data_IF_496209993013
#
_entry.id   IF_496209993013
#
_cell.length_a   1.000
_cell.length_b   1.000
_cell.length_c   1.000
_cell.angle_alpha   90.00
_cell.angle_beta   90.00
_cell.angle_gamma   90.00
#
_symmetry.space_group_name_H-M   'P 1'
#
loop_
_entity.id
_entity.type
_entity.pdbx_description
1 polymer ?
#
# COMPACT_ATOMS: atom_id res chain seq x y z
N UNK A 1 -27.37 -6.06 18.49
CA UNK A 1 -27.34 -5.40 17.57
C UNK A 1 -26.24 -4.48 17.38
N UNK A 2 -26.02 -4.78 15.72
CA UNK A 2 -24.44 -4.44 15.91
C UNK A 2 -25.06 -3.18 14.81
N UNK A 3 -24.71 -1.93 15.42
CA UNK A 3 -25.12 -0.64 15.30
C UNK A 3 -24.37 -0.19 13.64
N UNK A 4 -24.82 0.24 13.00
CA UNK A 4 -24.02 1.03 11.21
C UNK A 4 -23.75 -0.47 10.73
N UNK A 5 -23.69 -1.12 10.80
CA UNK A 5 -23.38 -2.30 10.14
C UNK A 5 -24.26 -2.36 8.87
N UNK A 6 -25.17 -2.05 8.92
CA UNK A 6 -26.42 -2.27 8.14
C UNK A 6 -26.59 -0.85 7.65
N UNK A 7 -26.10 -0.62 5.91
CA UNK A 7 -26.60 0.55 5.14
C UNK A 7 -27.60 0.89 5.12
N UNK A 8 -27.52 2.62 5.28
CA UNK A 8 -29.37 3.27 5.22
C UNK A 8 -29.20 4.10 4.66
N UNK A 9 -29.26 4.56 3.21
CA UNK A 9 -29.41 5.14 2.09
C UNK A 9 -30.19 6.49 2.03
N UNK A 10 -30.62 6.55 3.12
CA UNK A 10 -31.50 7.77 3.58
C UNK A 10 -30.76 8.49 4.62
N UNK A 11 -29.52 7.80 5.01
CA UNK A 11 -28.77 8.32 6.29
C UNK A 11 -28.01 9.99 5.83
N UNK A 12 -27.85 10.94 6.89
CA UNK A 12 -27.41 12.38 6.40
C UNK A 12 -25.73 12.00 6.86
N UNK A 13 -25.13 11.18 7.41
CA UNK A 13 -23.83 10.54 7.44
C UNK A 13 -23.37 9.33 6.35
N UNK A 14 -21.75 9.45 6.26
CA UNK A 14 -21.54 8.38 5.25
C UNK A 14 -21.18 7.23 5.72
N UNK A 15 -20.96 6.74 7.30
CA UNK A 15 -20.75 5.94 8.26
C UNK A 15 -22.36 4.82 8.12
N UNK A 16 -23.17 5.76 8.29
CA UNK A 16 -24.37 5.50 8.66
C UNK A 16 -24.60 5.29 6.84
N UNK A 17 -24.68 5.63 6.13
CA UNK A 17 -24.88 5.39 4.89
C UNK A 17 -24.66 4.27 4.20
N UNK A 18 -22.71 4.09 3.89
CA UNK A 18 -22.25 3.31 3.69
C UNK A 18 -22.01 1.73 4.50
N UNK A 19 -22.80 2.02 5.58
CA UNK A 19 -22.50 0.99 6.42
C UNK A 19 -20.87 1.04 7.13
N UNK A 20 -20.60 0.60 8.25
CA UNK A 20 -18.77 0.33 9.10
C UNK A 20 -18.38 0.03 8.60
N UNK A 21 -18.57 -1.11 7.79
CA UNK A 21 -17.46 -2.34 7.27
C UNK A 21 -16.87 -1.65 5.84
N UNK A 22 -17.59 -1.32 4.83
CA UNK A 22 -17.78 -0.70 3.78
C UNK A 22 -16.50 0.31 3.75
N UNK A 23 -17.02 1.22 5.02
CA UNK A 23 -15.89 2.43 5.12
C UNK A 23 -14.62 2.15 5.70
N UNK A 24 -14.53 1.31 6.61
CA UNK A 24 -13.81 0.90 6.83
C UNK A 24 -12.76 0.44 5.69
N UNK A 25 -13.10 -0.40 5.07
CA UNK A 25 -11.99 -1.13 4.41
C UNK A 25 -11.71 -0.01 3.16
N UNK A 26 -12.47 0.54 2.77
CA UNK A 26 -12.19 1.85 1.69
C UNK A 26 -11.10 2.90 2.29
N UNK A 27 -11.44 3.26 3.63
CA UNK A 27 -10.26 4.24 4.32
C UNK A 27 -9.70 3.27 4.40
N UNK A 28 -9.43 2.35 4.68
CA UNK A 28 -7.68 1.39 4.87
C UNK A 28 -7.19 1.01 3.01
N UNK A 29 -7.92 1.16 2.33
CA UNK A 29 -7.42 1.46 0.77
C UNK A 29 -6.88 2.61 0.28
N UNK A 30 -7.58 3.71 1.31
CA UNK A 30 -7.04 4.85 0.91
C UNK A 30 -6.04 5.44 1.83
N UNK A 31 -5.62 5.08 2.80
CA UNK A 31 -4.70 5.21 3.48
C UNK A 31 -3.75 4.42 3.10
N UNK A 32 -3.60 3.10 2.95
CA UNK A 32 -2.29 2.47 2.97
C UNK A 32 -2.02 2.16 1.61
N UNK A 33 -2.20 2.79 0.56
CA UNK A 33 -2.18 3.67 -0.91
C UNK A 33 -2.63 1.99 -1.65
N UNK A 34 -3.18 0.75 -1.53
CA UNK A 34 -3.35 -0.25 -1.89
C UNK A 34 -3.85 0.15 -3.50
N UNK A 35 -4.47 0.79 -3.61
CA UNK A 35 -4.67 1.09 -5.53
C UNK A 35 -3.16 1.51 -5.85
N UNK A 36 -2.01 1.24 -5.49
CA UNK A 36 -0.77 1.32 -6.23
C UNK A 36 -0.30 0.28 -6.80
N UNK A 37 -1.13 -0.84 -6.24
CA UNK A 37 -0.73 -2.42 -6.95
C UNK A 37 -1.39 -2.62 -8.33
N UNK A 38 -1.62 -1.58 -9.24
CA UNK A 38 -2.59 -1.51 -10.53
C UNK A 38 -1.27 -0.87 -11.33
N UNK A 39 -0.05 -0.29 -10.46
CA UNK A 39 0.93 -0.05 -10.99
C UNK A 39 2.33 -0.90 -11.10
N UNK A 40 2.01 -1.91 -9.77
CA UNK A 40 3.20 -2.53 -8.98
C UNK A 40 2.80 -4.05 -10.26
N UNK A 41 1.82 -4.63 -10.55
CA UNK A 41 1.33 -5.76 -11.14
C UNK A 41 2.02 -5.41 -12.88
N UNK A 42 2.20 -3.97 -13.21
CA UNK A 42 3.03 -3.80 -14.49
C UNK A 42 4.18 -2.90 -14.84
N UNK A 43 4.49 -3.15 -13.49
CA UNK A 43 6.10 -2.61 -13.10
C UNK A 43 7.13 -3.22 -14.06
N UNK A 44 7.18 -4.39 -13.76
CA UNK A 44 8.29 -5.33 -14.37
C UNK A 44 7.90 -5.41 -15.66
N UNK A 45 7.30 -5.05 -16.21
CA UNK A 45 6.98 -5.00 -17.90
C UNK A 45 7.13 -3.81 -18.33
N UNK A 46 6.75 -2.75 -17.66
CA UNK A 46 7.47 -1.16 -18.19
C UNK A 46 8.90 -1.50 -18.02
N UNK A 47 9.50 -2.19 -16.81
CA UNK A 47 10.51 -1.91 -16.63
C UNK A 47 11.77 -2.64 -17.81
N UNK A 48 10.94 -3.85 -18.67
CA UNK A 48 11.49 -4.61 -19.53
C UNK A 48 11.19 -4.38 -20.90
N UNK A 49 10.16 -3.59 -21.16
CA UNK A 49 10.29 -2.35 -22.20
C UNK A 49 11.34 -1.69 -22.33
N UNK A 50 11.39 -1.00 -21.25
CA UNK A 50 12.61 0.22 -21.51
C UNK A 50 13.78 -0.27 -20.85
N UNK A 51 14.08 -1.15 -20.76
CA UNK A 51 15.40 -1.97 -20.65
C UNK A 51 15.91 -2.15 -21.98
N UNK A 52 14.75 -2.50 -23.03
CA UNK A 52 15.31 -2.66 -24.61
C UNK A 52 15.93 -1.09 -25.04
N UNK A 53 15.90 -0.24 -24.17
CA UNK A 53 16.20 1.06 -25.01
C UNK A 53 17.91 1.45 -24.23
N UNK A 54 18.21 0.46 -23.11
CA UNK A 54 19.25 0.97 -22.49
C UNK A 54 21.23 0.85 -23.40
N UNK A 55 21.15 0.89 -25.00
CA UNK A 55 21.83 1.35 -25.81
C UNK A 55 21.72 2.20 -25.83
N UNK A 56 21.17 3.32 -25.68
CA UNK A 56 20.81 5.05 -26.08
C UNK A 56 20.26 5.78 -25.07
N UNK A 57 20.92 6.91 -24.75
CA UNK A 57 20.61 7.77 -23.33
C UNK A 57 19.27 8.61 -23.90
N UNK A 58 18.77 9.00 -24.89
CA UNK A 58 17.69 9.04 -25.67
C UNK A 58 17.10 7.53 -26.51
N UNK A 59 15.69 7.63 -25.83
CA UNK A 59 14.94 6.03 -26.54
C UNK A 59 13.41 6.80 -27.43
N UNK A 60 12.93 6.40 -28.31
CA UNK A 60 11.48 6.23 -28.73
C UNK A 60 11.46 4.67 -28.88
N UNK A 61 10.30 4.30 -28.48
CA UNK A 61 10.29 2.82 -28.43
C UNK A 61 8.56 2.74 -28.65
N UNK A 62 8.00 1.82 -29.80
CA UNK A 62 6.42 1.41 -29.61
C UNK A 62 6.31 0.57 -28.67
N UNK A 63 4.95 0.54 -27.66
CA UNK A 63 4.48 -0.42 -27.01
C UNK A 63 4.41 -1.42 -27.64
N UNK A 64 4.27 -2.71 -26.80
CA UNK A 64 3.81 -3.95 -27.46
C UNK A 64 2.48 -3.83 -28.41
N UNK A 65 1.36 -3.40 -27.58
CA UNK A 65 -0.16 -3.40 -27.89
C UNK A 65 -0.67 -2.15 -28.67
N UNK A 66 0.37 -1.30 -28.61
CA UNK A 66 -0.20 -0.15 -29.33
C UNK A 66 0.54 1.08 -28.57
N UNK A 67 0.01 2.69 -29.26
CA UNK A 67 0.81 3.38 -28.54
C UNK A 67 2.87 3.55 -28.69
N UNK A 68 3.17 4.47 -27.94
CA UNK A 68 4.82 5.15 -27.51
C UNK A 68 4.75 5.80 -26.45
N UNK A 69 6.46 5.03 -26.27
CA UNK A 69 7.08 5.77 -25.31
C UNK A 69 8.31 6.23 -25.59
N UNK A 70 8.41 7.33 -25.10
CA UNK A 70 9.72 8.40 -25.36
C UNK A 70 10.23 8.69 -24.12
N UNK A 71 11.70 8.63 -23.84
CA UNK A 71 12.35 9.19 -22.79
C UNK A 71 13.76 8.77 -23.03
N UNK A 72 14.26 9.69 -21.87
CA UNK A 72 15.86 9.11 -21.33
C UNK A 72 16.22 7.73 -20.99
N UNK A 73 17.75 6.97 -20.26
CA UNK A 73 17.70 6.32 -19.76
C UNK A 73 19.13 6.36 -19.43
N UNK A 74 19.34 5.25 -18.25
CA UNK A 74 20.65 5.60 -17.66
C UNK A 74 20.85 3.91 -17.18
N UNK A 75 21.57 3.52 -16.63
CA UNK A 75 22.04 2.12 -16.26
C UNK A 75 21.15 1.45 -15.39
N UNK A 76 20.64 2.67 -14.25
CA UNK A 76 20.15 2.32 -12.91
C UNK A 76 18.48 3.17 -12.89
N UNK A 77 18.71 3.87 -13.98
CA UNK A 77 17.39 4.51 -13.90
C UNK A 77 16.38 4.95 -15.48
N UNK A 78 15.08 5.67 -15.25
CA UNK A 78 14.72 5.98 -16.89
C UNK A 78 14.12 6.84 -16.50
N UNK A 79 13.54 8.27 -17.33
CA UNK A 79 12.53 8.94 -17.67
C UNK A 79 11.94 8.93 -18.41
N UNK A 80 10.47 8.57 -18.83
CA UNK A 80 9.37 8.48 -19.67
C UNK A 80 8.39 8.98 -19.27
N UNK A 81 8.12 9.64 -21.43
CA UNK A 81 6.64 10.20 -21.53
C UNK A 81 5.83 8.94 -22.20
N UNK A 82 4.65 8.36 -21.93
CA UNK A 82 4.00 7.57 -22.49
C UNK A 82 2.54 8.85 -23.55
N UNK A 83 2.54 7.75 -24.61
CA UNK A 83 1.47 8.59 -25.19
C UNK A 83 0.88 7.52 -26.03
N UNK A 84 -0.37 6.71 -24.35
CA UNK A 84 -1.34 5.89 -24.78
C UNK A 84 -0.90 4.68 -24.94
N UNK A 85 0.16 4.18 -24.17
CA UNK A 85 1.63 2.69 -24.56
C UNK A 85 0.18 2.08 -23.81
N UNK A 86 0.02 1.11 -24.55
CA UNK A 86 -0.29 -0.59 -24.07
C UNK A 86 0.53 -1.60 -23.71
N UNK A 87 0.65 -1.74 -22.46
CA UNK A 87 1.12 -2.94 -21.71
C UNK A 87 0.12 -3.56 -21.13
N UNK A 88 0.33 -4.98 -21.24
CA UNK A 88 -0.17 -6.11 -19.93
C UNK A 88 -1.90 -5.68 -20.09
N UNK A 89 -2.49 -5.03 -21.28
CA UNK A 89 -3.70 -4.83 -21.17
C UNK A 89 -4.57 -3.57 -20.65
N UNK A 90 -3.43 -2.43 -20.03
CA UNK A 90 -3.77 -1.48 -19.50
C UNK A 90 -3.17 -0.18 -20.66
N UNK A 91 -3.35 0.91 -20.35
CA UNK A 91 -3.50 1.74 -21.52
C UNK A 91 -2.32 3.60 -20.24
N UNK A 92 -1.33 3.66 -20.65
CA UNK A 92 -0.89 4.51 -19.94
C UNK A 92 -0.42 5.98 -20.55
N UNK A 93 -0.70 6.84 -19.68
CA UNK A 93 -0.09 7.90 -20.35
C UNK A 93 0.33 9.05 -19.39
N UNK A 94 1.26 9.95 -19.80
CA UNK A 94 1.80 10.48 -18.80
C UNK A 94 3.33 9.94 -19.13
N UNK A 95 3.94 10.96 -17.55
CA UNK A 95 5.20 10.86 -17.30
C UNK A 95 5.30 9.50 -16.00
N UNK A 96 6.80 9.34 -16.35
CA UNK A 96 7.15 7.91 -14.97
C UNK A 96 9.11 8.52 -14.98
N UNK A 97 9.33 8.82 -13.69
CA UNK A 97 10.79 8.28 -13.65
C UNK A 97 10.84 7.21 -12.86
N UNK A 98 11.77 6.16 -12.85
CA UNK A 98 11.82 5.08 -12.13
C UNK A 98 13.63 4.99 -11.87
N UNK A 99 14.15 4.48 -10.54
CA UNK A 99 15.64 4.31 -10.37
C UNK A 99 15.31 2.94 -9.85
N UNK A 100 16.32 2.06 -10.17
CA UNK A 100 16.36 1.08 -9.33
C UNK A 100 18.13 0.46 -9.16
N UNK A 101 18.02 0.84 -7.77
CA UNK A 101 19.30 0.73 -7.41
C UNK A 101 19.86 -0.77 -6.48
N UNK A 102 20.82 -1.42 -6.63
CA UNK A 102 20.73 -3.02 -6.16
C UNK A 102 22.13 -2.99 -5.48
N UNK A 103 23.14 -3.53 -4.15
CA UNK A 103 23.64 -3.24 -3.43
C UNK A 103 23.64 -4.84 -2.81
N UNK A 104 25.09 -5.23 -3.13
CA UNK A 104 25.51 -6.47 -2.35
C UNK A 104 26.49 -6.50 -1.25
N UNK A 105 26.42 -6.66 0.02
CA UNK A 105 26.85 -7.01 1.01
C UNK A 105 27.28 -8.28 1.82
N UNK A 106 28.68 -8.30 2.20
CA UNK A 106 28.81 -9.64 3.03
C UNK A 106 27.87 -11.02 2.99
N UNK A 107 26.50 -11.25 3.07
CA UNK A 107 26.03 -12.56 2.97
C UNK A 107 24.11 -12.03 2.92
N UNK A 108 24.44 -10.91 2.19
CA UNK A 108 23.45 -10.63 1.65
C UNK A 108 23.01 -9.65 0.31
N UNK A 109 21.93 -9.09 0.41
CA UNK A 109 21.43 -8.23 -0.57
C UNK A 109 20.32 -6.91 -0.46
N UNK A 110 20.48 -6.02 -0.95
CA UNK A 110 19.40 -4.56 -1.19
C UNK A 110 18.89 -4.01 -2.25
N UNK A 111 18.03 -3.90 -2.47
CA UNK A 111 17.51 -3.51 -3.79
C UNK A 111 16.26 -2.82 -3.68
N UNK A 112 16.53 -1.53 -3.53
CA UNK A 112 15.91 -0.16 -3.63
C UNK A 112 14.85 0.02 -4.63
N UNK A 113 13.82 0.32 -5.47
CA UNK A 113 13.44 1.22 -6.63
C UNK A 113 12.23 2.25 -6.19
N UNK A 114 12.77 3.25 -6.57
CA UNK A 114 12.22 4.44 -6.32
C UNK A 114 11.61 4.84 -7.62
N UNK A 115 10.21 5.39 -7.11
CA UNK A 115 9.17 5.86 -8.53
C UNK A 115 8.92 7.12 -8.66
N UNK A 116 8.69 8.12 -9.57
CA UNK A 116 8.41 8.92 -9.31
C UNK A 116 6.99 9.52 -10.32
N UNK A 117 5.69 9.66 -10.36
CA UNK A 117 4.85 9.74 -10.80
C UNK A 117 4.45 11.35 -11.43
N UNK A 118 4.42 11.54 -12.39
CA UNK A 118 4.39 12.61 -12.71
C UNK A 118 3.35 12.81 -13.71
N UNK A 119 1.97 13.21 -13.32
CA UNK A 119 0.91 12.71 -13.70
C UNK A 119 0.24 11.36 -14.58
N UNK A 120 0.74 9.91 -14.05
CA UNK A 120 1.00 8.77 -14.73
C UNK A 120 -1.15 8.61 -14.64
N UNK A 121 -1.38 8.29 -15.81
CA UNK A 121 -2.95 7.91 -15.97
C UNK A 121 -2.46 6.39 -16.49
N UNK A 122 -3.64 5.11 -15.51
CA UNK A 122 -3.25 4.27 -15.93
C UNK A 122 -4.64 3.94 -16.18
N UNK A 123 -5.23 3.28 -17.02
CA UNK A 123 -6.52 3.03 -17.71
C UNK A 123 -6.61 1.72 -17.27
N UNK A 124 -7.78 0.90 -16.09
CA UNK A 124 -7.29 -0.26 -15.63
C UNK A 124 -8.28 -1.47 -16.62
N UNK A 125 -9.53 -0.97 -16.69
CA UNK A 125 -10.82 -1.27 -17.10
C UNK A 125 -11.67 -0.33 -17.46
N UNK A 126 -12.96 -0.91 -17.94
CA UNK A 126 -14.19 -0.05 -18.67
C UNK A 126 -14.71 0.98 -17.75
N UNK A 127 -14.49 2.51 -17.96
CA UNK A 127 -14.51 2.96 -17.03
C UNK A 127 -13.56 3.06 -15.63
N UNK A 128 -12.92 2.60 -15.71
CA UNK A 128 -11.66 2.60 -14.74
C UNK A 128 -10.56 3.47 -14.86
N UNK A 129 -10.19 4.34 -14.28
CA UNK A 129 -9.10 4.69 -14.26
C UNK A 129 -8.16 5.35 -12.75
N UNK A 130 -7.06 5.44 -12.93
CA UNK A 130 -6.00 6.10 -11.55
C UNK A 130 -5.01 7.14 -12.26
N UNK A 131 -5.28 8.35 -12.09
CA UNK A 131 -4.40 9.34 -12.28
C UNK A 131 -3.36 9.34 -10.90
N UNK A 132 -1.83 9.47 -11.01
CA UNK A 132 -0.55 9.47 -9.81
C UNK A 132 -0.03 10.53 -10.07
N UNK A 133 0.63 11.70 -9.19
CA UNK A 133 1.48 12.39 -8.70
C UNK A 133 1.60 12.42 -7.44
N UNK A 134 3.53 12.26 -7.90
CA UNK A 134 4.01 12.22 -6.68
C UNK A 134 5.20 10.93 -6.63
N UNK A 135 5.17 10.11 -5.38
CA UNK A 135 6.84 9.36 -5.41
C UNK A 135 6.09 8.02 -4.75
N UNK A 136 6.67 6.23 -5.12
CA UNK A 136 6.67 5.85 -3.99
C UNK A 136 8.19 4.90 -4.17
N UNK A 137 8.37 4.81 -3.04
CA UNK A 137 9.52 3.56 -2.73
C UNK A 137 10.16 2.70 -1.77
N UNK A 138 10.10 1.36 -2.88
CA UNK A 138 10.03 -0.13 -2.46
C UNK A 138 11.46 -0.29 -1.95
N UNK A 139 11.72 -0.97 -1.07
CA UNK A 139 13.08 -1.78 -0.72
C UNK A 139 12.80 -2.81 -0.54
N UNK A 140 13.31 -4.17 -0.61
CA UNK A 140 13.65 -5.06 -0.25
C UNK A 140 15.12 -5.53 0.36
N UNK A 141 15.15 -6.06 1.71
CA UNK A 141 16.76 -6.33 1.97
C UNK A 141 16.23 -8.58 2.71
N UNK A 142 17.89 -8.75 2.11
CA UNK A 142 17.83 -10.11 2.55
C UNK A 142 19.19 -10.52 2.92
N UNK A 143 19.42 -11.00 4.30
CA UNK A 143 20.43 -11.38 4.56
C UNK A 143 20.62 -12.58 5.46
N UNK A 144 21.61 -13.73 5.20
CA UNK A 144 21.71 -14.56 5.89
C UNK A 144 21.38 -15.17 7.48
N UNK A 145 21.00 -15.19 8.07
CA UNK A 145 21.02 -15.75 9.50
C UNK A 145 22.26 -16.73 9.94
N UNK A 146 23.47 -16.27 10.51
CA UNK A 146 24.56 -17.77 10.61
C UNK A 146 23.89 -18.12 11.55
N UNK A 147 23.49 -17.44 12.82
CA UNK A 147 22.85 -18.44 14.14
C UNK A 147 21.75 -19.79 14.23
N UNK A 148 20.79 -19.16 12.88
CA UNK A 148 20.06 -20.33 12.04
C UNK A 148 20.30 -20.65 10.99
N UNK A 149 21.35 -21.08 11.25
CA UNK A 149 21.90 -21.62 9.96
C UNK A 149 21.71 -21.57 8.70
N UNK A 150 21.75 -19.91 8.46
CA UNK A 150 21.57 -19.16 7.05
C UNK A 150 20.19 -18.97 6.49
N UNK A 151 18.94 -19.45 7.75
CA UNK A 151 17.93 -18.27 6.97
C UNK A 151 17.93 -17.26 7.01
N UNK A 152 17.52 -16.51 5.62
CA UNK A 152 17.79 -15.28 5.65
C UNK A 152 16.34 -14.37 6.39
N UNK A 153 17.28 -13.40 7.02
CA UNK A 153 16.34 -12.37 8.06
C UNK A 153 16.11 -11.64 6.68
N UNK A 154 14.78 -11.33 6.32
CA UNK A 154 14.28 -10.18 4.99
C UNK A 154 13.48 -9.17 6.00
N UNK A 155 13.62 -8.08 4.80
CA UNK A 155 12.85 -6.59 5.29
C UNK A 155 11.89 -6.74 4.03
N UNK A 156 11.01 -6.15 4.63
CA UNK A 156 10.45 -4.95 3.10
C UNK A 156 9.58 -4.37 3.49
N UNK A 157 10.27 -2.97 3.09
CA UNK A 157 9.72 -1.33 2.77
C UNK A 157 8.87 -0.58 1.97
N UNK A 158 7.86 -0.22 2.46
CA UNK A 158 6.93 0.60 1.32
C UNK A 158 6.78 1.99 1.85
N UNK A 159 7.33 2.91 0.92
CA UNK A 159 6.88 4.44 1.64
C UNK A 159 6.48 4.88 -0.30
N UNK A 160 5.24 5.59 0.22
CA UNK A 160 4.52 6.62 -0.95
C UNK A 160 3.92 7.82 -0.29
N UNK A 161 4.53 8.76 -0.99
CA UNK A 161 4.02 10.00 -0.79
C UNK A 161 3.30 10.78 -2.09
N UNK A 162 2.02 10.63 -1.97
CA UNK A 162 1.58 11.40 -3.04
C UNK A 162 0.89 12.68 -3.03
N UNK A 163 0.77 13.34 -4.22
CA UNK A 163 0.56 15.05 -3.89
C UNK A 163 -0.78 15.48 -4.62
N UNK A 164 -1.01 14.07 -5.18
CA UNK A 164 -2.53 13.71 -6.11
C UNK A 164 -2.90 12.34 -6.76
N UNK A 165 -3.98 11.96 -6.26
CA UNK A 165 -4.36 10.83 -6.80
C UNK A 165 -5.52 11.13 -7.29
N UNK A 166 -6.28 11.18 -8.95
CA UNK A 166 -7.75 10.84 -8.85
C UNK A 166 -8.00 9.39 -9.34
N UNK A 167 -8.85 8.61 -8.53
CA UNK A 167 -9.41 7.28 -8.62
C UNK A 167 -10.83 7.34 -9.63
N UNK A 168 -11.01 7.21 -10.60
CA UNK A 168 -12.36 6.78 -10.79
C UNK A 168 -12.89 5.46 -11.20
N UNK A 169 -13.78 5.14 -10.19
CA UNK A 169 -14.12 3.54 -10.23
C UNK A 169 -15.83 3.80 -10.31
N UNK A 170 -16.11 2.88 -12.14
CA UNK A 170 -17.50 3.25 -12.27
C UNK A 170 -18.14 4.82 -12.38
N UNK A 171 -19.28 5.02 -11.39
CA UNK A 171 -19.87 6.34 -10.92
C UNK A 171 -19.39 6.96 -10.21
N UNK A 172 -18.11 6.37 -9.39
CA UNK A 172 -17.85 6.94 -8.40
C UNK A 172 -16.20 7.22 -8.51
N UNK A 173 -16.15 8.65 -8.30
CA UNK A 173 -15.24 9.53 -8.16
C UNK A 173 -14.40 10.20 -6.78
N UNK A 174 -13.35 9.59 -6.57
CA UNK A 174 -12.36 9.93 -5.16
C UNK A 174 -10.91 10.62 -6.02
N UNK A 175 -10.72 11.90 -5.52
CA UNK A 175 -9.81 12.87 -5.20
C UNK A 175 -8.99 12.62 -4.41
N UNK A 176 -7.76 12.42 -4.12
CA UNK A 176 -6.67 12.28 -2.80
C UNK A 176 -5.70 13.23 -3.28
N UNK A 177 -5.77 14.62 -2.62
CA UNK A 177 -5.02 15.38 -2.20
C UNK A 177 -3.65 15.38 -1.60
N UNK A 178 -3.52 14.57 -0.71
CA UNK A 178 -2.55 13.98 -0.50
C UNK A 178 -2.58 12.40 0.48
N UNK A 179 -1.54 11.88 0.71
CA UNK A 179 -1.37 10.36 0.80
C UNK A 179 -0.14 10.47 1.32
N UNK A 180 0.51 9.65 2.66
CA UNK A 180 1.24 9.09 2.99
C UNK A 180 1.24 7.52 3.37
N UNK A 181 1.93 7.46 2.99
CA UNK A 181 2.09 5.33 3.85
C UNK A 181 3.26 5.00 3.52
N UNK A 182 3.47 4.46 5.22
CA UNK A 182 4.92 4.00 5.41
C UNK A 182 4.81 3.04 6.14
N UNK A 183 5.41 1.29 5.23
CA UNK A 183 5.06 0.06 6.32
C UNK A 183 6.84 -0.90 5.91
N UNK A 184 7.03 -1.32 7.41
CA UNK A 184 8.34 -1.96 7.48
C UNK A 184 7.75 -3.30 7.61
N UNK A 185 7.99 -4.52 6.71
CA UNK A 185 7.47 -6.14 7.39
C UNK A 185 8.80 -6.80 7.26
N UNK A 186 9.18 -7.03 8.37
CA UNK A 186 10.31 -7.76 8.91
C UNK A 186 10.56 -8.91 9.24
N UNK A 187 10.78 -9.92 8.98
CA UNK A 187 10.75 -11.57 8.91
C UNK A 187 12.15 -11.85 9.16
N UNK A 188 12.17 -12.56 10.65
CA UNK A 188 13.43 -13.30 11.14
C UNK A 188 13.33 -14.46 11.97
N UNK A 189 14.74 -14.93 12.33
CA UNK A 189 14.72 -15.81 13.02
C UNK A 189 15.53 -16.44 14.36
N UNK A 190 15.26 -16.89 15.48
CA UNK A 190 16.18 -16.24 16.42
C UNK A 190 16.17 -17.44 17.09
N UNK A 191 17.28 -17.95 17.56
CA UNK A 191 17.51 -19.14 18.88
C UNK A 191 17.04 -18.38 19.95
N UNK A 192 16.28 -19.07 20.76
CA UNK A 192 15.60 -18.48 21.72
C UNK A 192 15.85 -19.34 22.87
N UNK A 193 16.54 -20.70 22.64
CA UNK A 193 17.00 -22.00 23.53
C UNK A 193 18.52 -22.31 23.09
N UNK A 194 19.62 -22.06 24.14
CA UNK A 194 21.08 -22.48 23.84
C UNK A 194 20.68 -24.05 23.50
N UNK A 195 19.87 -24.95 23.42
CA UNK A 195 19.91 -26.18 22.72
C UNK A 195 20.05 -25.84 21.07
N UNK A 196 20.90 -26.61 20.59
CA UNK A 196 20.90 -26.89 19.32
C UNK A 196 20.23 -27.61 18.49
N UNK A 197 19.17 -28.71 19.65
CA UNK A 197 18.28 -29.59 18.67
C UNK A 197 16.86 -29.03 18.23
N UNK A 198 17.14 -27.92 19.15
CA UNK A 198 15.75 -26.89 19.14
C UNK A 198 15.91 -25.81 18.03
N UNK A 199 14.63 -26.12 16.87
CA UNK A 199 15.02 -24.93 15.66
C UNK A 199 15.16 -23.50 16.01
N UNK A 200 15.24 -22.86 15.18
CA UNK A 200 15.06 -21.19 15.40
C UNK A 200 13.50 -20.91 15.26
N UNK A 201 12.80 -19.80 16.16
CA UNK A 201 11.96 -19.05 15.60
C UNK A 201 11.60 -18.48 15.47
N UNK A 202 9.95 -17.91 14.53
CA UNK A 202 10.29 -17.09 13.18
C UNK A 202 9.78 -15.62 14.75
N UNK A 203 9.96 -14.79 13.87
CA UNK A 203 9.65 -13.41 14.39
C UNK A 203 9.73 -12.70 12.95
N UNK A 204 8.33 -12.32 13.50
CA UNK A 204 7.83 -11.03 12.46
C UNK A 204 7.40 -9.84 12.90
N UNK A 205 7.54 -8.99 11.97
CA UNK A 205 7.60 -7.26 12.87
C UNK A 205 6.93 -6.57 11.69
N UNK A 206 5.18 -5.96 11.84
CA UNK A 206 5.11 -5.08 10.96
C UNK A 206 4.88 -3.54 11.73
N UNK A 207 5.82 -2.73 11.34
CA UNK A 207 5.47 -1.14 11.79
C UNK A 207 4.82 -0.50 10.24
N UNK A 208 3.88 0.17 10.60
CA UNK A 208 2.93 1.36 9.49
C UNK A 208 2.81 2.62 9.90
N UNK A 209 2.42 3.36 9.07
CA UNK A 209 1.64 4.50 9.68
C UNK A 209 1.53 5.25 8.34
N UNK A 210 0.49 5.92 8.18
CA UNK A 210 -0.08 6.66 6.82
C UNK A 210 -1.11 7.47 6.84
N UNK A 211 -1.56 7.98 5.95
CA UNK A 211 -2.35 9.36 6.35
C UNK A 211 -2.75 9.52 5.16
N UNK A 212 -4.41 10.14 4.40
CA UNK A 212 -4.90 10.25 3.13
C UNK A 212 -6.28 11.55 3.52
N UNK A 213 -6.30 12.51 2.42
CA UNK A 213 -7.42 13.68 2.77
C UNK A 213 -8.10 13.15 1.54
N UNK A 214 -9.12 12.71 1.57
CA UNK A 214 -9.66 12.17 0.26
C UNK A 214 -11.17 12.97 0.05
N UNK A 215 -12.05 13.72 -1.11
CA UNK A 215 -13.25 13.61 -1.40
C UNK A 215 -13.40 12.51 -2.67
N UNK A 216 -14.64 12.27 -1.91
CA UNK A 216 -15.06 11.28 -2.84
C UNK A 216 -16.43 11.42 -3.43
N UNK A 217 -17.16 11.22 -4.60
CA UNK A 217 -18.84 11.42 -4.25
C UNK A 217 -19.21 9.93 -4.01
N UNK A 218 -18.95 9.71 -3.08
CA UNK A 218 -19.07 8.33 -2.16
C UNK A 218 -19.50 9.05 -0.85
N UNK A 219 -18.72 10.15 -0.62
CA UNK A 219 -19.12 10.31 0.87
C UNK A 219 -19.79 12.08 0.68
N UNK A 220 -20.01 12.49 -0.52
CA UNK A 220 -20.12 13.45 -0.75
C UNK A 220 -19.08 14.53 -1.13
N UNK A 221 -19.57 15.41 -2.08
CA UNK A 221 -18.62 16.30 -2.88
C UNK A 221 -18.03 17.39 -2.32
N UNK A 222 -18.58 17.93 -0.85
CA UNK A 222 -18.29 19.10 0.13
C UNK A 222 -17.52 18.94 1.08
N UNK A 223 -17.41 17.36 1.17
CA UNK A 223 -16.69 17.27 2.65
C UNK A 223 -15.45 16.70 2.45
N UNK A 224 -13.94 16.78 2.96
CA UNK A 224 -12.16 16.03 2.90
C UNK A 224 -12.59 15.30 4.21
N UNK A 225 -12.41 13.72 3.60
CA UNK A 225 -12.45 12.65 4.71
C UNK A 225 -11.10 12.97 4.69
N UNK A 226 -10.66 12.72 6.57
CA UNK A 226 -9.05 12.43 7.23
C UNK A 226 -9.21 11.46 7.69
N UNK A 227 -8.06 10.55 6.67
CA UNK A 227 -7.91 9.10 7.34
C UNK A 227 -6.38 9.05 7.80
N UNK A 228 -6.32 7.96 9.15
CA UNK A 228 -5.13 7.68 9.17
C UNK A 228 -4.95 6.28 10.04
N UNK A 229 -3.90 5.40 9.58
CA UNK A 229 -3.57 4.02 10.24
C UNK A 229 -2.22 3.96 10.75
N UNK A 230 -1.97 3.75 12.00
CA UNK A 230 -0.63 3.44 12.18
C UNK A 230 -0.65 1.97 13.47
N UNK A 231 0.31 1.21 13.52
CA UNK A 231 0.77 0.31 14.36
C UNK A 231 2.14 0.01 14.28
N UNK A 232 2.75 -0.57 15.68
CA UNK A 232 3.79 -1.61 15.43
C UNK A 232 3.55 -2.94 16.36
N UNK A 233 3.50 -4.12 15.53
CA UNK A 233 2.89 -5.62 15.88
C UNK A 233 4.51 -6.25 15.89
N UNK A 234 4.81 -6.68 16.70
CA UNK A 234 5.34 -8.31 17.00
C UNK A 234 4.77 -9.15 16.76
N UNK A 235 5.31 -10.35 16.52
CA UNK A 235 4.69 -11.79 16.30
C UNK A 235 5.46 -12.79 16.46
N UNK A 236 5.55 -13.43 17.73
CA UNK A 236 6.92 -14.27 17.86
C UNK A 236 6.22 -15.99 17.75
N UNK A 237 6.51 -16.87 17.59
CA UNK A 237 6.24 -18.36 18.24
C UNK A 237 6.61 -18.82 19.32
N UNK A 238 7.71 -17.68 20.45
CA UNK A 238 7.79 -18.25 21.69
C UNK A 238 6.76 -17.94 22.58
N UNK A 239 5.43 -17.36 22.17
CA UNK A 239 4.56 -17.13 22.84
C UNK A 239 4.29 -16.44 24.37
N UNK A 240 5.72 -15.22 24.25
CA UNK A 240 5.25 -13.99 25.37
C UNK A 240 4.51 -13.07 24.83
N UNK A 241 3.92 -12.04 25.75
CA UNK A 241 2.57 -11.11 25.16
C UNK A 241 3.67 -10.13 23.93
N UNK A 242 3.01 -10.56 22.75
CA UNK A 242 3.59 -9.61 21.77
C UNK A 242 3.25 -8.21 21.75
N UNK A 243 4.24 -7.03 22.30
CA UNK A 243 4.00 -5.86 21.70
C UNK A 243 2.85 -5.74 20.52
N UNK A 244 2.06 -5.50 20.39
CA UNK A 244 1.15 -5.10 19.29
C UNK A 244 0.07 -4.03 19.86
N UNK A 245 0.50 -3.02 18.88
CA UNK A 245 -0.57 -1.42 19.34
C UNK A 245 -0.64 -0.86 17.68
N UNK A 246 -2.22 -1.35 17.68
CA UNK A 246 -2.30 -0.91 15.82
C UNK A 246 -3.78 0.32 15.95
N UNK A 247 -3.75 1.11 15.28
CA UNK A 247 -5.19 1.77 15.23
C UNK A 247 -5.49 2.04 13.76
N UNK A 248 -6.63 2.39 13.31
CA UNK A 248 -6.95 3.30 12.07
C UNK A 248 -8.21 4.81 12.83
N UNK A 249 -8.24 5.64 12.42
CA UNK A 249 -8.87 6.44 12.77
C UNK A 249 -9.25 7.56 11.19
N UNK A 250 -10.87 7.56 10.85
CA UNK A 250 -11.15 8.19 9.97
C UNK A 250 -12.29 9.26 10.01
N UNK A 251 -12.52 10.33 9.70
CA UNK A 251 -13.21 11.43 10.11
C UNK A 251 -13.61 12.00 8.75
N UNK A 252 -14.78 11.83 8.41
CA UNK A 252 -15.41 12.08 7.02
C UNK A 252 -16.05 13.63 7.14
N UNK A 253 -15.70 14.67 8.06
CA UNK A 253 -16.24 16.27 8.31
C UNK A 253 -17.97 16.14 7.54
N UNK A 254 -18.55 15.37 7.96
CA UNK A 254 -20.23 15.55 8.14
C UNK A 254 -20.74 15.08 9.41
N UNK A 255 -20.05 14.98 10.39
CA UNK A 255 -20.62 14.18 12.03
C UNK A 255 -20.08 13.04 12.22
N UNK A 256 -19.80 12.30 11.26
CA UNK A 256 -19.40 10.78 10.97
C UNK A 256 -17.91 10.69 11.43
N UNK A 257 -17.33 9.69 12.06
CA UNK A 257 -15.96 9.00 12.86
C UNK A 257 -15.99 7.51 13.07
N UNK A 258 -15.14 7.03 12.75
CA UNK A 258 -14.46 5.69 13.07
C UNK A 258 -13.21 5.46 13.57
N UNK A 259 -13.06 5.26 14.67
CA UNK A 259 -11.64 4.65 15.18
C UNK A 259 -11.71 2.82 14.94
N UNK A 260 -10.83 2.47 14.67
CA UNK A 260 -9.95 1.10 14.69
C UNK A 260 -9.28 0.99 16.23
N UNK A 261 -9.11 0.11 17.10
CA UNK A 261 -7.94 -0.06 17.76
C UNK A 261 -8.18 -1.45 17.93
N UNK A 262 -6.64 -1.72 18.23
CA UNK A 262 -6.24 -3.29 18.25
C UNK A 262 -5.84 -3.31 19.89
N UNK A 263 -7.01 -4.82 20.28
CA UNK A 263 -7.20 -5.06 21.69
C UNK A 263 -6.24 -6.09 21.70
N UNK A 264 -6.17 -7.38 20.83
CA UNK A 264 -5.16 -8.85 20.97
C UNK A 264 -5.25 -8.91 19.13
N UNK A 265 -4.01 -9.08 19.25
CA UNK A 265 -3.59 -9.37 17.25
C UNK A 265 -3.48 -10.82 17.89
N UNK A 266 -3.64 -11.76 19.05
CA UNK A 266 -3.82 -13.15 18.82
C UNK A 266 -4.88 -13.77 18.48
N UNK A 267 -5.99 -13.23 18.84
CA UNK A 267 -7.20 -13.05 19.03
C UNK A 267 -7.78 -12.47 17.93
N UNK A 268 -6.67 -12.21 17.13
CA UNK A 268 -7.70 -10.95 15.91
C UNK A 268 -8.87 -9.99 16.21
N UNK A 269 -8.72 -9.68 17.82
CA UNK A 269 -9.65 -8.77 18.35
C UNK A 269 -9.79 -6.80 17.91
N UNK A 270 -10.53 -6.13 17.69
CA UNK A 270 -10.79 -5.01 17.80
C UNK A 270 -11.59 -4.27 18.88
N UNK A 271 -11.62 -2.83 19.03
CA UNK A 271 -12.42 -2.24 19.81
C UNK A 271 -12.88 -1.29 18.01
N UNK A 272 -14.33 -0.80 17.86
CA UNK A 272 -14.57 -0.41 17.23
C UNK A 272 -15.26 0.83 17.76
N UNK A 273 -14.53 2.20 17.76
CA UNK A 273 -15.67 3.27 18.69
C UNK A 273 -16.48 4.11 17.02
N UNK A 274 -17.42 4.62 16.87
CA UNK A 274 -18.18 4.77 15.63
C UNK A 274 -19.15 6.00 16.29
N UNK A 275 -18.92 7.25 15.85
CA UNK A 275 -19.94 8.53 15.84
C UNK A 275 -20.56 8.73 14.88
N UNK A 276 -22.06 8.47 14.52
CA UNK A 276 -22.69 8.70 13.17
C UNK A 276 -24.46 9.51 13.64
N UNK A 277 -25.26 10.21 12.95
CA UNK A 277 -26.32 10.70 13.10
C UNK A 277 -26.37 10.63 15.10
N UNK A 278 -25.21 11.75 15.11
CA UNK A 278 -25.23 11.82 16.58
C UNK A 278 -25.80 11.11 17.76
N UNK A 279 -24.87 9.65 17.47
CA UNK A 279 -24.69 8.72 18.30
C UNK A 279 -23.71 8.49 18.11
N UNK A 280 -23.07 7.59 19.69
CA UNK A 280 -21.63 6.99 19.57
C UNK A 280 -22.01 5.38 20.00
N UNK A 281 -21.30 4.92 19.34
CA UNK A 281 -21.41 3.28 19.88
C UNK A 281 -20.09 3.29 19.45
N UNK A 282 -20.04 1.61 20.92
CA UNK A 282 -18.35 1.70 20.76
C UNK A 282 -18.72 -0.70 20.71
N UNK A 283 -17.95 -1.52 20.05
CA UNK A 283 -17.68 -2.73 20.63
C UNK A 283 -16.98 -3.61 19.75
N UNK A 284 -16.53 -4.71 20.05
CA UNK A 284 -15.58 -5.16 19.48
C UNK A 284 -16.07 -6.14 18.62
N UNK A 285 -14.66 -6.13 17.29
CA UNK A 285 -15.22 -7.04 16.45
C UNK A 285 -14.07 -7.88 16.08
N UNK A 286 -14.27 -9.18 15.06
CA UNK A 286 -12.71 -9.33 14.23
C UNK A 286 -11.97 -8.80 13.70
N UNK A 287 -11.10 -8.49 13.61
CA UNK A 287 -10.40 -7.30 13.10
C UNK A 287 -9.00 -7.89 13.48
N UNK A 288 -8.09 -7.52 11.95
CA UNK A 288 -6.70 -7.74 11.96
C UNK A 288 -6.11 -6.97 11.29
N UNK A 289 -4.97 -6.18 11.80
CA UNK A 289 -4.15 -5.36 11.00
C UNK A 289 -2.93 -6.01 10.64
N UNK A 290 -2.61 -5.92 9.55
CA UNK A 290 -1.72 -6.86 8.23
C UNK A 290 -0.77 -6.15 7.25
N UNK A 291 -0.29 -6.49 6.73
CA UNK A 291 1.25 -5.97 5.74
C UNK A 291 0.12 -6.22 4.34
N UNK A 292 0.94 -5.23 3.72
CA UNK A 292 0.59 -5.60 2.41
C UNK A 292 1.50 -6.33 1.74
N UNK A 293 0.75 -7.43 1.89
CA UNK A 293 2.00 -8.97 1.03
C UNK A 293 1.74 -8.78 -0.31
N UNK A 294 0.48 -8.29 -0.63
CA UNK A 294 0.22 -8.51 -2.12
C UNK A 294 0.69 -7.68 -2.71
N UNK A 295 1.39 -6.86 -2.49
CA UNK A 295 2.73 -6.79 -3.36
C UNK A 295 4.11 -7.34 -3.96
N UNK A 296 4.10 -8.08 -5.11
CA UNK A 296 5.16 -8.82 -5.30
C UNK A 296 7.09 -8.03 -4.84
N UNK A 297 7.96 -9.15 -3.94
CA UNK A 297 9.43 -8.69 -3.78
C UNK A 297 9.49 -7.94 -4.93
N UNK A 298 10.48 -7.09 -4.86
CA UNK A 298 11.56 -6.77 -5.62
C UNK A 298 12.57 -7.73 -6.01
N UNK A 299 12.75 -8.66 -5.02
CA UNK A 299 14.05 -10.12 -5.02
C UNK A 299 13.49 -10.81 -5.46
N UNK A 300 13.57 -11.64 -6.31
CA UNK A 300 13.04 -12.78 -6.48
C UNK A 300 14.18 -13.39 -5.40
N UNK A 301 13.62 -14.15 -4.52
CA UNK A 301 14.36 -15.31 -3.98
C UNK A 301 14.82 -16.48 -4.43
#
# INVERSE_FOLDING_TARGET
MDSFVTPDPDATTVVARLGYPVVAEIADDLVSTSYLKHYYDIDTSIANLLSGGLSSREFAIACPEGGSAIGTSTFTSFEVGFERCEIDGKVLTGGLSRTADFTVFGLGSSQVVTVEFNELRIELEEFNSMTLSGQSTREDLSSANIECSGIPTTVRSISNTLNSVQLVRLTHETTITSASWQQNYETSTKRTNPDITIPCQNIERLSFSGAANAVSTRYGTDNVALLSKQGDIVRDDSGEESMAQAHMRNDFSDGSMIAITLTSDDDSLAQVDITAEGVSVSYSVTYRFDAHQDIPPILDN
#
